data_IF_633162215827
#
_entry.id   IF_633162215827
#
_cell.length_a   1.000
_cell.length_b   1.000
_cell.length_c   1.000
_cell.angle_alpha   90.00
_cell.angle_beta   90.00
_cell.angle_gamma   90.00
#
_symmetry.space_group_name_H-M   'P 1'
#
loop_
_entity.id
_entity.type
_entity.pdbx_description
1 polymer ?
#
# COMPACT_ATOMS: atom_id res chain seq x y z
N UNK A 1 45.07 -85.67 0.34
CA UNK A 1 43.39 -84.98 0.07
C UNK A 1 42.02 -85.14 1.29
N UNK A 2 42.46 -83.88 2.03
CA UNK A 2 41.42 -83.94 3.14
C UNK A 2 39.96 -84.35 3.25
N UNK A 3 39.25 -84.29 3.86
CA UNK A 3 37.80 -84.66 4.06
C UNK A 3 36.96 -83.66 3.44
N UNK A 4 37.72 -82.03 3.61
CA UNK A 4 36.99 -81.20 3.06
C UNK A 4 36.48 -81.37 1.24
N UNK A 5 37.60 -81.84 0.70
CA UNK A 5 37.47 -81.77 -0.66
C UNK A 5 36.20 -82.62 -1.03
N UNK A 6 35.55 -83.73 -0.31
CA UNK A 6 34.83 -84.90 -0.51
C UNK A 6 33.35 -84.49 -0.63
N UNK A 7 33.57 -83.07 0.45
CA UNK A 7 32.12 -82.61 0.80
C UNK A 7 31.87 -81.61 -0.20
N UNK A 8 33.11 -80.60 -0.51
CA UNK A 8 32.57 -80.07 -1.61
C UNK A 8 31.83 -80.68 -2.98
N UNK A 9 32.38 -81.91 -3.12
CA UNK A 9 31.73 -82.32 -4.83
C UNK A 9 30.74 -83.02 -4.56
N UNK A 10 30.34 -83.22 -2.71
CA UNK A 10 29.03 -83.70 -2.69
C UNK A 10 27.60 -82.44 -2.41
N UNK A 11 28.21 -81.09 -2.63
CA UNK A 11 27.40 -80.17 -2.28
C UNK A 11 27.33 -79.36 -3.74
N UNK A 12 28.27 -79.42 -5.02
CA UNK A 12 28.14 -79.06 -6.02
C UNK A 12 27.45 -79.99 -7.10
N UNK A 13 26.80 -80.32 -6.73
CA UNK A 13 25.64 -81.43 -7.97
C UNK A 13 25.60 -80.79 -9.09
N UNK A 14 25.50 -82.05 -10.07
CA UNK A 14 25.92 -81.79 -11.32
C UNK A 14 25.99 -80.90 -12.24
N UNK A 15 27.06 -79.95 -12.57
CA UNK A 15 26.58 -78.66 -12.97
C UNK A 15 26.92 -78.58 -14.36
N UNK A 16 26.97 -79.80 -15.36
CA UNK A 16 26.96 -79.76 -16.82
C UNK A 16 25.82 -79.22 -17.48
N UNK A 17 24.34 -79.70 -16.77
CA UNK A 17 23.33 -79.01 -17.09
C UNK A 17 23.16 -77.29 -16.91
N UNK A 18 23.72 -76.82 -16.37
CA UNK A 18 23.87 -75.35 -16.17
C UNK A 18 25.27 -74.79 -17.16
N UNK A 19 26.27 -75.42 -17.05
CA UNK A 19 27.17 -74.98 -18.13
C UNK A 19 27.14 -74.96 -19.78
N UNK A 20 26.07 -76.24 -19.73
CA UNK A 20 25.54 -75.90 -21.05
C UNK A 20 24.63 -74.61 -21.85
N UNK A 21 23.42 -74.84 -20.40
CA UNK A 21 22.47 -73.88 -20.56
C UNK A 21 23.14 -72.57 -20.29
N UNK A 22 23.84 -71.98 -19.75
CA UNK A 22 24.95 -70.51 -19.86
C UNK A 22 25.32 -70.41 -21.29
N UNK A 23 26.20 -71.55 -21.62
CA UNK A 23 26.65 -71.43 -23.08
C UNK A 23 25.92 -71.10 -24.03
N UNK A 24 24.31 -72.04 -23.88
CA UNK A 24 23.74 -71.75 -24.96
C UNK A 24 23.18 -69.98 -24.82
N UNK A 25 22.96 -69.61 -23.53
CA UNK A 25 22.60 -68.46 -23.87
C UNK A 25 24.02 -67.23 -23.95
N UNK A 26 24.91 -67.32 -24.00
CA UNK A 26 26.44 -66.58 -24.02
C UNK A 26 26.65 -66.51 -25.65
N UNK A 27 26.09 -67.72 -26.24
CA UNK A 27 26.90 -67.80 -27.91
C UNK A 27 25.34 -67.64 -28.65
N UNK A 28 24.09 -67.17 -28.50
CA UNK A 28 23.34 -67.24 -29.65
C UNK A 28 23.42 -65.18 -30.05
N UNK A 29 23.78 -65.32 -31.25
CA UNK A 29 23.25 -63.41 -31.29
C UNK A 29 22.32 -63.32 -30.98
N UNK A 30 22.50 -61.74 -30.22
CA UNK A 30 21.47 -60.74 -29.95
C UNK A 30 21.01 -60.29 -31.39
N UNK A 31 19.39 -60.89 -32.01
CA UNK A 31 19.33 -60.38 -33.00
C UNK A 31 18.78 -58.68 -33.06
N UNK A 32 18.72 -57.67 -33.79
CA UNK A 32 18.74 -56.52 -33.34
C UNK A 32 17.28 -56.36 -33.02
N UNK A 33 16.25 -56.11 -31.82
CA UNK A 33 15.24 -55.59 -31.98
C UNK A 33 15.19 -54.84 -32.74
N UNK A 34 14.65 -54.63 -33.78
CA UNK A 34 13.91 -53.60 -34.40
C UNK A 34 12.71 -52.67 -33.30
N UNK A 35 12.85 -51.93 -32.59
CA UNK A 35 11.93 -51.08 -32.00
C UNK A 35 10.96 -51.04 -33.07
N UNK A 36 9.38 -50.96 -33.20
CA UNK A 36 8.36 -50.59 -34.08
C UNK A 36 8.67 -49.17 -34.26
N UNK A 37 8.61 -48.26 -35.78
CA UNK A 37 8.79 -47.53 -36.55
C UNK A 37 8.12 -46.39 -35.71
N UNK A 38 6.84 -46.82 -35.77
CA UNK A 38 6.06 -45.82 -34.63
C UNK A 38 6.37 -44.92 -33.15
N UNK A 39 7.63 -46.11 -32.76
CA UNK A 39 7.93 -45.74 -31.47
C UNK A 39 9.21 -44.40 -31.88
N UNK A 40 9.99 -44.77 -33.07
CA UNK A 40 10.88 -44.09 -33.14
C UNK A 40 10.55 -42.61 -33.89
N UNK A 41 9.49 -42.97 -35.00
CA UNK A 41 8.48 -41.35 -35.40
C UNK A 41 7.76 -41.25 -34.42
N UNK A 42 7.22 -41.45 -32.94
CA UNK A 42 6.77 -40.62 -32.15
C UNK A 42 7.97 -39.98 -31.61
N UNK A 43 9.04 -40.51 -31.44
CA UNK A 43 10.25 -39.62 -30.54
C UNK A 43 10.51 -38.29 -31.33
N UNK A 44 10.63 -38.74 -32.55
CA UNK A 44 10.97 -37.98 -33.47
C UNK A 44 9.59 -36.66 -34.22
N UNK A 45 8.54 -37.10 -33.92
CA UNK A 45 7.85 -35.68 -33.64
C UNK A 45 7.61 -35.17 -32.67
N UNK A 46 7.58 -36.04 -31.52
CA UNK A 46 7.81 -34.97 -30.40
C UNK A 46 8.89 -34.14 -30.01
N UNK A 47 10.19 -34.51 -30.50
CA UNK A 47 10.84 -33.87 -30.63
C UNK A 47 11.01 -32.67 -31.65
N UNK A 48 10.77 -33.14 -32.84
CA UNK A 48 10.24 -31.94 -34.08
C UNK A 48 9.29 -30.93 -33.28
N UNK A 49 8.08 -31.79 -32.43
CA UNK A 49 7.35 -30.73 -32.06
C UNK A 49 7.78 -29.51 -30.39
N UNK A 50 8.57 -30.39 -30.43
CA UNK A 50 9.65 -29.59 -29.03
C UNK A 50 10.55 -28.55 -29.93
N UNK A 51 11.26 -29.44 -30.95
CA UNK A 51 12.11 -27.95 -31.50
C UNK A 51 11.31 -27.07 -31.80
N UNK A 52 10.38 -27.93 -32.75
CA UNK A 52 9.08 -26.77 -33.10
C UNK A 52 8.09 -25.83 -32.78
N UNK A 53 8.61 -26.22 -30.96
CA UNK A 53 7.71 -25.15 -30.47
C UNK A 53 8.41 -24.10 -29.90
N UNK A 54 9.73 -24.72 -29.10
CA UNK A 54 11.29 -23.88 -29.05
C UNK A 54 10.99 -22.77 -30.38
N UNK A 55 11.22 -23.79 -31.72
CA UNK A 55 11.67 -22.32 -32.91
C UNK A 55 10.02 -21.74 -33.17
N UNK A 56 8.97 -21.64 -32.67
CA UNK A 56 8.02 -21.30 -32.95
C UNK A 56 7.82 -20.13 -31.68
N UNK A 57 8.62 -20.41 -30.74
CA UNK A 57 8.66 -19.24 -29.27
C UNK A 57 10.08 -18.70 -29.88
N UNK A 58 10.88 -18.83 -30.59
CA UNK A 58 12.02 -17.97 -31.13
C UNK A 58 11.88 -17.59 -32.34
N UNK A 59 10.83 -17.92 -33.50
CA UNK A 59 10.84 -16.80 -34.37
C UNK A 59 9.61 -16.75 -34.31
N UNK A 60 8.52 -17.43 -33.51
CA UNK A 60 7.00 -16.17 -33.08
C UNK A 60 7.89 -14.82 -32.68
N UNK A 61 7.93 -13.50 -33.36
CA UNK A 61 7.91 -12.20 -32.61
C UNK A 61 7.12 -11.79 -32.13
N UNK A 62 6.39 -12.77 -31.96
CA UNK A 62 4.70 -12.32 -30.94
C UNK A 62 5.44 -13.81 -29.72
N UNK A 63 6.23 -13.35 -29.01
CA UNK A 63 5.84 -14.07 -27.71
C UNK A 63 4.79 -12.95 -27.00
N UNK A 64 3.49 -13.74 -27.08
CA UNK A 64 2.92 -13.69 -25.90
C UNK A 64 3.39 -14.63 -24.92
N UNK A 65 4.33 -13.84 -24.19
CA UNK A 65 4.65 -13.97 -22.58
C UNK A 65 3.86 -13.95 -22.38
N UNK A 66 3.04 -14.40 -21.58
CA UNK A 66 2.13 -13.88 -20.55
C UNK A 66 3.06 -13.10 -19.98
N UNK A 67 2.87 -11.25 -20.03
CA UNK A 67 3.12 -10.38 -19.94
C UNK A 67 2.93 -10.08 -18.45
N UNK A 68 4.18 -10.95 -17.75
CA UNK A 68 4.03 -10.72 -15.70
C UNK A 68 4.33 -9.56 -15.73
N UNK A 69 3.39 -8.96 -14.71
CA UNK A 69 3.14 -7.95 -14.39
C UNK A 69 4.65 -7.51 -13.53
N UNK A 70 4.85 -7.87 -12.88
CA UNK A 70 6.45 -7.87 -12.60
C UNK A 70 7.82 -8.45 -13.07
N UNK A 71 8.90 -8.29 -12.91
CA UNK A 71 10.06 -9.11 -13.37
C UNK A 71 10.80 -9.21 -12.11
N UNK A 72 11.68 -10.21 -11.61
CA UNK A 72 12.42 -9.95 -10.81
C UNK A 72 13.24 -8.98 -10.78
N UNK A 73 14.28 -8.86 -12.14
CA UNK A 73 15.22 -7.64 -12.51
C UNK A 73 14.86 -6.39 -12.32
N UNK A 74 13.39 -5.93 -12.38
CA UNK A 74 12.77 -4.94 -12.27
C UNK A 74 12.85 -4.65 -10.35
N UNK A 75 12.76 -5.80 -9.95
CA UNK A 75 12.32 -5.63 -8.45
C UNK A 75 13.71 -5.33 -7.94
N UNK A 76 15.01 -6.06 -8.32
CA UNK A 76 16.12 -5.90 -7.97
C UNK A 76 16.72 -3.96 -8.20
N UNK A 77 16.34 -3.66 -9.13
CA UNK A 77 16.44 -1.75 -9.57
C UNK A 77 16.06 -1.30 -8.12
N UNK A 78 14.69 -1.80 -8.16
CA UNK A 78 14.03 -0.94 -6.58
C UNK A 78 14.81 -1.14 -5.43
N UNK A 79 14.96 -2.27 -5.13
CA UNK A 79 16.11 -2.61 -4.16
C UNK A 79 17.31 -1.71 -3.95
N UNK A 80 18.18 -1.88 -4.76
CA UNK A 80 19.08 -1.08 -5.19
C UNK A 80 18.96 0.52 -4.54
N UNK A 81 17.45 0.84 -5.16
CA UNK A 81 16.83 2.43 -4.55
C UNK A 81 16.95 2.28 -2.78
N UNK A 82 15.70 1.62 -2.65
CA UNK A 82 15.64 1.35 -1.28
C UNK A 82 16.73 1.42 -0.01
N UNK A 83 18.24 0.79 -0.92
CA UNK A 83 19.26 0.34 0.11
C UNK A 83 19.96 1.80 -0.09
N UNK A 84 19.85 2.60 -0.90
CA UNK A 84 20.63 3.83 -1.33
C UNK A 84 19.77 4.74 -0.23
N UNK A 85 18.35 4.88 -0.54
CA UNK A 85 17.66 6.07 0.45
C UNK A 85 17.56 5.60 2.08
N UNK A 86 17.44 4.17 2.64
CA UNK A 86 17.37 3.84 3.43
C UNK A 86 18.66 3.09 4.16
N UNK A 87 19.79 3.94 4.52
CA UNK A 87 20.80 2.79 4.68
C UNK A 87 21.01 2.32 6.39
N UNK A 88 21.46 1.20 6.23
CA UNK A 88 21.30 0.21 7.61
C UNK A 88 20.09 -0.52 8.12
N UNK A 89 18.86 -0.68 7.15
CA UNK A 89 18.15 -1.56 7.29
C UNK A 89 18.38 -2.86 6.92
N UNK A 90 17.23 -4.00 7.10
CA UNK A 90 17.19 -5.50 7.28
C UNK A 90 16.96 -5.45 5.85
N UNK A 91 17.69 -6.63 5.15
CA UNK A 91 17.03 -7.07 3.87
C UNK A 91 15.54 -7.31 3.75
N UNK A 92 14.67 -7.33 4.65
CA UNK A 92 13.51 -7.72 4.67
C UNK A 92 12.40 -6.69 4.39
N UNK A 93 13.12 -5.50 4.99
CA UNK A 93 12.41 -3.95 4.63
C UNK A 93 12.69 -3.83 3.33
N UNK A 94 13.99 -3.71 2.47
CA UNK A 94 14.19 -3.37 1.43
C UNK A 94 13.39 -4.05 0.51
N UNK A 95 13.24 -5.29 0.57
CA UNK A 95 12.20 -6.37 -0.41
C UNK A 95 11.19 -5.78 -0.30
N UNK A 96 10.36 -5.26 0.77
CA UNK A 96 8.73 -4.69 1.02
C UNK A 96 8.65 -3.42 0.24
N UNK A 97 10.33 -2.40 0.79
CA UNK A 97 10.11 -1.30 0.14
C UNK A 97 10.16 -1.00 -1.52
N UNK A 98 11.06 -1.73 -2.19
CA UNK A 98 11.73 -2.46 -2.96
C UNK A 98 10.16 -2.41 -4.06
N UNK A 99 9.34 -3.65 -3.42
CA UNK A 99 8.26 -3.77 -4.12
C UNK A 99 7.21 -3.07 -4.37
N UNK A 100 6.74 -2.48 -3.23
CA UNK A 100 5.58 -1.07 -2.73
C UNK A 100 5.83 -0.21 -3.66
N UNK A 101 7.36 0.16 -4.28
CA UNK A 101 7.46 1.45 -5.31
C UNK A 101 7.26 0.92 -6.22
N UNK A 102 7.54 -0.82 -6.52
CA UNK A 102 7.23 -1.41 -7.83
C UNK A 102 6.06 -1.68 -8.08
N UNK A 103 5.30 -1.65 -7.55
CA UNK A 103 3.69 -2.48 -7.54
C UNK A 103 2.81 -0.62 -7.49
N UNK A 104 3.52 0.05 -7.08
CA UNK A 104 2.73 1.49 -7.44
C UNK A 104 2.89 1.81 -9.02
N UNK A 105 4.37 1.33 -9.71
CA UNK A 105 4.99 2.11 -10.97
C UNK A 105 3.93 1.63 -11.62
N UNK A 106 3.67 0.22 -11.74
CA UNK A 106 2.62 -0.48 -12.45
C UNK A 106 1.11 -0.58 -12.18
N UNK A 107 0.62 -0.06 -11.35
CA UNK A 107 -0.07 0.21 -10.68
C UNK A 107 -0.77 1.61 -11.35
N UNK A 108 0.00 2.20 -11.40
CA UNK A 108 -0.12 3.80 -12.65
C UNK A 108 -0.25 3.35 -13.72
N UNK A 109 0.46 2.47 -14.24
CA UNK A 109 0.66 1.90 -15.72
C UNK A 109 -0.73 1.57 -15.83
N UNK A 110 -0.81 0.61 -15.35
CA UNK A 110 -2.34 0.05 -15.84
C UNK A 110 -3.75 0.29 -15.71
N UNK A 111 -3.50 1.25 -14.52
CA UNK A 111 -4.99 2.69 -14.10
C UNK A 111 -4.61 3.99 -15.48
N UNK A 112 -3.79 4.18 -15.78
CA UNK A 112 -3.53 5.27 -16.94
C UNK A 112 -4.09 4.46 -18.28
N UNK A 113 -3.48 3.26 -18.39
CA UNK A 113 -4.28 2.05 -19.85
C UNK A 113 -5.32 2.44 -19.17
N UNK A 114 -6.38 2.19 -18.44
CA UNK A 114 -7.71 2.28 -18.16
C UNK A 114 -8.83 3.17 -18.26
N UNK A 115 -8.24 4.38 -18.42
CA UNK A 115 -8.52 5.43 -18.22
C UNK A 115 -7.86 6.14 -19.98
N UNK A 116 -7.44 5.47 -20.64
CA UNK A 116 -7.12 5.64 -22.09
C UNK A 116 -5.89 6.38 -22.64
N UNK A 117 -5.28 6.51 -21.45
CA UNK A 117 -3.86 7.46 -21.67
C UNK A 117 -2.60 6.70 -22.40
N UNK A 118 -2.53 6.98 -23.34
CA UNK A 118 -1.64 6.55 -24.47
C UNK A 118 -0.26 7.77 -24.38
N UNK A 119 0.63 6.96 -25.06
CA UNK A 119 2.03 7.77 -25.25
C UNK A 119 2.54 7.78 -26.48
N UNK A 120 3.39 8.41 -26.65
CA UNK A 120 4.35 8.23 -28.65
C UNK A 120 5.17 7.55 -28.38
N UNK A 121 6.28 7.43 -29.33
CA UNK A 121 7.42 6.72 -29.28
C UNK A 121 8.34 8.25 -28.42
N UNK A 122 8.32 9.25 -29.32
CA UNK A 122 8.88 10.24 -29.09
C UNK A 122 9.06 10.69 -27.26
N UNK A 123 7.94 10.44 -26.97
CA UNK A 123 7.73 10.74 -25.15
C UNK A 123 8.56 9.78 -24.56
N UNK A 124 8.67 8.21 -24.97
CA UNK A 124 9.10 7.21 -24.77
C UNK A 124 10.60 7.70 -24.63
N UNK A 125 11.31 8.24 -25.34
CA UNK A 125 12.61 8.54 -25.98
C UNK A 125 12.82 9.57 -24.91
N UNK A 126 11.88 10.62 -24.55
CA UNK A 126 12.22 11.90 -24.08
C UNK A 126 12.01 11.26 -22.63
N UNK A 127 11.20 10.21 -21.98
CA UNK A 127 11.66 9.39 -20.88
C UNK A 127 12.97 9.24 -20.56
N UNK A 128 13.29 8.36 -21.45
CA UNK A 128 14.50 7.58 -21.59
C UNK A 128 15.86 8.24 -21.16
N UNK A 129 15.76 9.44 -21.88
CA UNK A 129 16.71 10.74 -22.17
C UNK A 129 16.95 11.22 -20.40
N UNK A 130 15.68 11.64 -19.84
CA UNK A 130 15.88 12.43 -18.95
C UNK A 130 16.11 11.24 -17.48
N UNK A 131 15.47 9.96 -17.72
CA UNK A 131 16.47 9.47 -16.63
C UNK A 131 18.15 8.72 -16.68
N UNK A 132 18.59 8.76 -17.96
CA UNK A 132 20.10 8.71 -18.78
C UNK A 132 20.66 10.07 -17.86
N UNK A 133 20.29 11.10 -18.11
CA UNK A 133 20.68 12.55 -17.63
C UNK A 133 20.46 12.57 -15.87
N UNK A 134 19.21 11.88 -15.36
CA UNK A 134 19.56 11.85 -14.03
C UNK A 134 20.63 11.07 -13.23
N UNK A 135 20.23 9.88 -13.91
CA UNK A 135 21.73 8.59 -13.31
C UNK A 135 22.68 9.87 -13.93
N UNK A 136 23.31 10.22 -14.86
CA UNK A 136 24.32 10.61 -14.97
C UNK A 136 25.15 12.06 -14.34
N UNK A 137 24.11 13.01 -13.08
CA UNK A 137 23.93 13.90 -12.10
C UNK A 137 24.39 13.04 -11.17
N UNK A 138 23.86 11.63 -10.94
CA UNK A 138 24.02 10.96 -9.35
C UNK A 138 25.20 10.29 -9.26
N UNK A 139 25.55 9.78 -10.54
CA UNK A 139 27.01 9.25 -10.65
C UNK A 139 28.11 10.02 -10.38
N UNK A 140 27.90 11.64 -10.33
CA UNK A 140 28.96 12.49 -10.05
C UNK A 140 29.60 12.09 -8.58
N UNK A 141 28.15 11.71 -7.48
CA UNK A 141 28.39 12.08 -6.13
C UNK A 141 29.23 10.56 -5.62
N UNK A 142 30.05 10.46 -5.23
CA UNK A 142 30.91 8.86 -4.81
C UNK A 142 29.35 8.06 -3.91
N UNK A 143 28.73 8.82 -3.36
CA UNK A 143 27.35 7.95 -3.02
C UNK A 143 26.68 7.04 -3.06
N UNK A 144 26.70 7.39 -4.33
CA UNK A 144 25.73 7.06 -5.45
C UNK A 144 26.26 5.41 -6.76
N UNK A 145 27.56 5.65 -6.37
CA UNK A 145 28.65 4.52 -7.27
C UNK A 145 28.23 3.31 -7.29
N UNK A 146 27.49 2.65 -5.97
CA UNK A 146 27.01 1.16 -5.48
C UNK A 146 26.09 1.18 -6.38
N UNK A 147 25.08 2.20 -6.89
CA UNK A 147 23.62 1.55 -7.45
C UNK A 147 23.95 1.21 -9.25
N UNK A 148 25.68 1.86 -9.43
CA UNK A 148 25.50 1.39 -11.07
C UNK A 148 26.26 0.52 -10.87
N UNK A 149 26.97 -0.20 -10.25
CA UNK A 149 27.40 -1.99 -10.15
C UNK A 149 28.25 -1.50 -11.36
N UNK A 150 29.82 -0.35 -11.49
CA UNK A 150 30.17 -0.53 -12.57
C UNK A 150 29.92 -0.17 -14.14
N UNK A 151 28.20 -0.28 -14.42
CA UNK A 151 27.67 0.16 -15.20
C UNK A 151 27.78 1.80 -15.42
N UNK A 152 27.90 1.94 -17.23
CA UNK A 152 27.53 3.56 -17.46
C UNK A 152 26.16 3.95 -17.63
N UNK A 153 25.82 4.98 -16.77
CA UNK A 153 24.35 5.39 -17.19
C UNK A 153 23.37 4.90 -18.17
N UNK A 154 23.96 5.13 -19.29
CA UNK A 154 23.20 4.44 -20.29
C UNK A 154 22.61 3.09 -20.40
N UNK A 155 23.88 2.37 -20.14
CA UNK A 155 23.91 0.54 -20.20
C UNK A 155 23.00 -0.04 -18.87
N UNK A 156 23.12 1.36 -17.88
CA UNK A 156 21.90 0.81 -17.14
C UNK A 156 20.21 0.95 -16.85
N UNK A 157 20.13 1.90 -17.75
CA UNK A 157 19.02 2.21 -18.26
C UNK A 157 18.24 1.12 -19.14
N UNK A 158 19.61 1.07 -20.27
CA UNK A 158 18.69 0.02 -20.89
C UNK A 158 18.66 -1.67 -20.32
N UNK A 159 19.35 -1.82 -19.27
CA UNK A 159 19.53 -3.13 -18.54
C UNK A 159 18.31 -3.03 -17.27
N UNK A 160 17.80 -2.00 -17.08
CA UNK A 160 17.04 -2.08 -16.02
C UNK A 160 15.66 -1.15 -15.73
N UNK A 161 16.03 -0.12 -16.30
CA UNK A 161 14.96 0.99 -16.60
C UNK A 161 14.30 0.56 -17.95
N UNK A 162 14.69 0.00 -19.20
CA UNK A 162 14.23 -0.08 -20.45
C UNK A 162 12.91 -1.18 -20.73
N UNK A 163 12.67 -2.14 -19.88
CA UNK A 163 10.97 -2.88 -20.19
C UNK A 163 9.97 -1.83 -18.55
N UNK A 164 10.40 -0.96 -18.10
CA UNK A 164 9.43 -0.09 -17.26
C UNK A 164 9.21 1.16 -17.75
N UNK A 165 10.29 1.69 -19.15
CA UNK A 165 10.19 2.79 -19.45
C UNK A 165 8.46 3.58 -20.08
N UNK A 166 7.70 2.57 -20.29
CA UNK A 166 6.20 2.73 -20.75
C UNK A 166 5.32 2.90 -19.53
N UNK A 167 5.94 2.04 -18.13
CA UNK A 167 5.42 2.38 -16.78
C UNK A 167 5.84 4.14 -16.26
N UNK A 168 6.70 4.44 -16.35
CA UNK A 168 7.35 5.90 -16.22
C UNK A 168 6.46 6.95 -16.83
N UNK A 169 6.22 6.52 -18.30
CA UNK A 169 5.61 7.42 -18.95
C UNK A 169 4.36 7.71 -18.97
N UNK A 170 3.43 6.52 -18.85
CA UNK A 170 2.46 6.79 -18.48
C UNK A 170 1.93 7.10 -17.63
N UNK A 171 2.52 6.94 -16.12
CA UNK A 171 2.16 7.49 -14.96
C UNK A 171 3.30 9.23 -14.89
N UNK A 172 3.81 9.56 -15.68
CA UNK A 172 3.65 11.25 -15.91
C UNK A 172 3.02 11.54 -16.60
N UNK A 173 1.86 10.96 -17.52
CA UNK A 173 0.69 11.92 -17.93
C UNK A 173 -0.32 11.35 -17.28
N UNK A 174 -0.09 10.67 -16.29
CA UNK A 174 -1.68 10.54 -15.19
C UNK A 174 -1.27 11.11 -14.28
N UNK A 175 -0.24 11.81 -13.78
CA UNK A 175 -0.17 12.88 -13.21
C UNK A 175 0.19 14.24 -13.49
N UNK A 176 0.56 14.03 -14.98
CA UNK A 176 -0.42 15.34 -15.74
C UNK A 176 -1.93 15.90 -15.75
N UNK A 177 -2.41 14.60 -16.01
CA UNK A 177 -3.54 14.74 -15.48
C UNK A 177 -4.45 15.10 -14.15
N UNK A 178 -3.79 14.44 -12.89
CA UNK A 178 -4.07 14.57 -11.73
C UNK A 178 -3.75 16.12 -11.28
N UNK A 179 -2.73 17.00 -11.86
CA UNK A 179 -2.09 18.39 -11.57
C UNK A 179 -3.48 19.50 -11.99
N UNK A 180 -3.98 18.91 -13.55
CA UNK A 180 -4.94 19.52 -14.29
C UNK A 180 -6.26 19.20 -13.11
N UNK A 181 -6.56 17.78 -12.77
CA UNK A 181 -7.58 17.99 -12.02
C UNK A 181 -7.55 18.93 -10.57
N UNK A 182 -6.47 18.85 -9.99
CA UNK A 182 -6.13 19.11 -8.63
C UNK A 182 -5.29 20.76 -8.88
N UNK A 183 -5.62 21.41 -9.26
CA UNK A 183 -4.87 22.63 -9.77
C UNK A 183 -4.01 23.31 -8.13
N UNK A 184 -4.20 23.55 -6.71
CA UNK A 184 -4.15 23.84 -6.04
C UNK A 184 -3.80 22.82 -4.84
N UNK A 185 -3.74 21.46 -4.94
CA UNK A 185 -3.59 20.66 -4.33
C UNK A 185 -2.00 20.18 -4.59
N UNK A 186 -1.18 20.46 -4.06
CA UNK A 186 0.34 19.96 -4.36
C UNK A 186 0.56 18.58 -4.56
N UNK A 187 -0.12 17.85 -3.26
CA UNK A 187 0.06 16.76 -3.47
C UNK A 187 -1.03 15.51 -4.57
N UNK A 188 -1.20 16.28 -5.19
CA UNK A 188 -2.12 15.23 -6.84
C UNK A 188 -1.21 14.07 -6.99
N UNK A 189 -0.11 13.94 -7.49
CA UNK A 189 0.80 12.71 -7.55
C UNK A 189 0.05 11.38 -6.67
N UNK A 190 -0.12 11.78 -5.16
CA UNK A 190 -0.37 10.84 -4.17
C UNK A 190 -1.86 10.43 -4.39
N UNK A 191 -2.91 11.51 -4.87
CA UNK A 191 -4.13 11.03 -5.08
C UNK A 191 -4.23 10.22 -6.72
N UNK A 192 -3.18 10.08 -7.56
CA UNK A 192 -3.30 9.02 -8.81
C UNK A 192 -2.82 8.42 -8.30
N UNK A 193 -1.72 8.11 -7.29
CA UNK A 193 -1.07 6.91 -6.58
C UNK A 193 -2.25 5.85 -6.01
N UNK A 194 -3.48 6.52 -4.96
CA UNK A 194 -3.99 6.18 -4.57
C UNK A 194 -5.06 5.16 -5.66
N UNK A 195 -5.60 5.99 -6.21
CA UNK A 195 -6.70 5.50 -7.26
C UNK A 195 -5.64 4.19 -7.86
N UNK A 196 -4.83 4.71 -8.61
CA UNK A 196 -3.80 3.33 -9.22
C UNK A 196 -3.64 1.81 -8.64
N UNK A 197 -3.82 2.53 -6.95
CA UNK A 197 -3.34 0.57 -6.70
C UNK A 197 -4.89 0.56 -6.31
N UNK A 198 -5.77 1.70 -5.85
CA UNK A 198 -7.14 0.86 -5.46
C UNK A 198 -7.62 0.06 -6.83
N UNK A 199 -7.35 0.22 -8.08
CA UNK A 199 -7.39 -0.23 -9.09
C UNK A 199 -6.71 -1.33 -9.16
N UNK A 200 -5.83 -1.07 -9.36
CA UNK A 200 -4.87 -2.57 -9.68
C UNK A 200 -4.81 -3.21 -8.58
N UNK A 201 -5.42 -3.55 -7.09
CA UNK A 201 -5.49 -4.33 -6.33
C UNK A 201 -7.23 -5.51 -6.41
N UNK A 202 -8.11 -4.25 -7.17
CA UNK A 202 -9.75 -4.99 -7.82
C UNK A 202 -9.24 -5.76 -9.02
N UNK A 203 -7.88 -5.39 -9.92
CA UNK A 203 -8.16 -6.15 -11.25
C UNK A 203 -7.05 -7.12 -11.05
N UNK A 204 -6.01 -7.06 -10.22
CA UNK A 204 -4.52 -7.86 -10.57
C UNK A 204 -4.03 -8.22 -9.10
N UNK A 205 -4.70 -8.30 -8.28
CA UNK A 205 -4.05 -9.16 -6.52
C UNK A 205 -3.71 -10.39 -6.90
N UNK A 206 -4.24 -10.88 -7.80
CA UNK A 206 -4.30 -12.72 -7.74
C UNK A 206 -2.40 -13.06 -8.30
N UNK A 207 -2.13 -12.03 -9.27
CA UNK A 207 -0.86 -11.65 -10.20
C UNK A 207 0.08 -11.24 -9.46
N UNK A 208 -0.41 -10.17 -8.23
CA UNK A 208 0.34 -9.37 -7.14
C UNK A 208 0.87 -9.88 -6.46
N UNK A 209 -0.51 -10.55 -5.56
CA UNK A 209 0.15 -12.14 -4.69
C UNK A 209 0.74 -12.97 -4.78
N UNK A 210 1.00 -13.77 -6.26
CA UNK A 210 1.78 -14.53 -6.68
C UNK A 210 2.95 -14.38 -6.81
N UNK A 211 2.80 -12.84 -7.22
CA UNK A 211 4.54 -12.68 -7.19
C UNK A 211 5.75 -12.29 -5.83
N UNK A 212 4.35 -11.74 -5.04
CA UNK A 212 4.96 -11.79 -4.02
C UNK A 212 5.10 -13.06 -3.04
N UNK A 213 4.53 -13.94 -3.37
CA UNK A 213 4.77 -15.54 -2.52
C UNK A 213 6.11 -16.32 -3.30
N UNK A 214 6.35 -15.74 -4.86
CA UNK A 214 6.83 -15.91 -5.14
C UNK A 214 8.80 -15.94 -5.15
N UNK A 215 8.57 -14.57 -4.23
CA UNK A 215 9.87 -13.35 -4.00
C UNK A 215 9.84 -13.65 -2.53
N UNK A 216 9.50 -14.21 -1.61
CA UNK A 216 8.96 -14.34 -0.44
C UNK A 216 8.96 -12.76 0.56
N UNK A 217 7.78 -11.90 -0.04
CA UNK A 217 7.89 -11.05 0.21
C UNK A 217 5.96 -11.00 1.02
N UNK A 218 6.49 -10.47 2.63
CA UNK A 218 5.22 -10.75 3.49
C UNK A 218 4.84 -9.18 3.71
N UNK A 219 3.82 -8.79 3.08
CA UNK A 219 3.00 -7.14 2.94
C UNK A 219 2.14 -7.04 4.88
N UNK A 220 2.62 -6.70 5.71
CA UNK A 220 1.62 -6.50 6.63
C UNK A 220 1.01 -4.86 6.58
N UNK A 221 0.14 -5.30 5.35
CA UNK A 221 -0.45 -4.06 5.20
C UNK A 221 -2.08 -3.68 5.60
N UNK A 222 -2.15 -3.14 6.61
CA UNK A 222 -3.61 -2.69 6.14
C UNK A 222 -4.11 -1.48 5.45
N UNK A 223 -4.94 -1.92 4.40
CA UNK A 223 -5.17 -0.63 3.54
C UNK A 223 -6.44 0.03 3.99
N UNK A 224 -6.69 0.08 5.14
CA UNK A 224 -7.83 0.80 5.89
C UNK A 224 -7.39 2.33 6.11
N UNK A 225 -6.32 2.93 5.59
CA UNK A 225 -6.08 4.15 6.42
C UNK A 225 -6.57 4.06 8.04
N UNK A 226 -6.47 5.58 8.26
CA UNK A 226 -7.00 6.00 9.82
C UNK A 226 -7.79 6.84 9.44
N UNK A 227 -8.91 6.15 9.90
CA UNK A 227 -10.28 7.27 10.04
C UNK A 227 -10.19 8.26 11.36
N UNK A 228 -10.37 9.48 10.41
CA UNK A 228 -10.61 10.57 10.90
C UNK A 228 -12.35 11.14 11.27
N UNK A 229 -12.71 12.02 11.59
CA UNK A 229 -13.98 12.19 12.24
C UNK A 229 -13.85 13.91 12.83
N UNK A 230 -14.55 14.87 12.13
CA UNK A 230 -14.51 16.01 11.75
C UNK A 230 -15.22 16.96 11.22
N UNK A 231 -14.88 18.33 10.80
CA UNK A 231 -15.85 18.87 10.06
C UNK A 231 -15.01 19.49 8.81
N UNK A 232 -15.64 19.91 7.66
CA UNK A 232 -14.76 20.90 6.53
C UNK A 232 -15.28 22.05 6.85
N UNK A 233 -14.31 22.85 7.25
CA UNK A 233 -14.23 23.89 7.79
C UNK A 233 -14.15 25.28 6.68
N UNK A 234 -13.28 24.86 5.37
CA UNK A 234 -13.66 25.53 4.40
C UNK A 234 -13.47 24.93 3.09
N UNK A 235 -14.23 25.21 1.94
CA UNK A 235 -13.83 24.57 0.74
C UNK A 235 -13.48 25.34 -0.38
N UNK A 236 -12.48 24.86 -1.39
CA UNK A 236 -12.80 25.43 -2.50
C UNK A 236 -12.69 24.67 -3.65
N UNK A 237 -12.01 25.01 -4.96
CA UNK A 237 -12.84 24.37 -6.21
C UNK A 237 -12.49 22.67 -5.87
N UNK A 238 -11.18 23.20 -5.62
CA UNK A 238 -10.75 20.92 -5.93
C UNK A 238 -10.45 20.63 -4.61
N UNK A 239 -10.38 21.41 -3.11
CA UNK A 239 -9.58 21.02 -2.14
C UNK A 239 -10.63 21.56 -0.69
N UNK A 240 -10.40 21.30 0.17
CA UNK A 240 -11.26 21.23 1.64
C UNK A 240 -10.67 21.06 2.98
N UNK A 241 -10.20 21.92 3.32
CA UNK A 241 -9.87 22.22 4.71
C UNK A 241 -10.62 21.24 5.95
N UNK A 242 -9.84 20.25 6.32
CA UNK A 242 -10.56 19.43 7.51
C UNK A 242 -10.15 19.55 8.94
N UNK A 243 -10.53 19.89 9.28
CA UNK A 243 -10.46 20.02 11.10
C UNK A 243 -11.10 18.36 11.51
N UNK A 244 -10.25 17.64 12.15
CA UNK A 244 -10.38 16.57 12.83
C UNK A 244 -10.64 17.38 14.17
N UNK A 245 -12.23 16.54 14.56
CA UNK A 245 -12.53 16.55 16.12
C UNK A 245 -13.74 17.87 16.36
N UNK A 246 -13.67 18.51 15.57
CA UNK A 246 -14.60 19.69 15.52
C UNK A 246 -15.65 19.79 15.17
N UNK A 247 -17.35 20.10 15.60
CA UNK A 247 -18.07 20.11 15.36
C UNK A 247 -18.45 20.94 14.60
N UNK A 248 -19.67 21.34 13.87
CA UNK A 248 -19.81 22.50 12.93
C UNK A 248 -20.70 23.82 13.63
N UNK A 249 -20.78 23.65 14.69
CA UNK A 249 -21.14 24.82 15.54
C UNK A 249 -20.15 25.34 15.98
N UNK A 250 -19.28 25.41 16.40
CA UNK A 250 -17.87 25.47 16.81
C UNK A 250 -16.74 26.50 15.77
N UNK A 251 -17.47 26.57 14.62
CA UNK A 251 -17.02 27.32 13.62
C UNK A 251 -17.86 28.40 13.24
N UNK A 252 -19.06 28.05 13.41
CA UNK A 252 -20.03 29.07 13.37
C UNK A 252 -19.52 30.18 14.21
N UNK A 253 -19.50 31.64 13.42
CA UNK A 253 -19.48 32.72 13.59
C UNK A 253 -17.77 33.12 13.70
N UNK A 254 -16.53 32.39 13.52
CA UNK A 254 -15.41 31.70 13.28
C UNK A 254 -14.50 32.96 11.84
N UNK A 255 -14.08 34.06 11.77
CA UNK A 255 -13.36 34.68 10.95
C UNK A 255 -12.22 33.65 10.09
N UNK A 256 -12.23 34.13 9.10
CA UNK A 256 -11.12 33.45 8.17
C UNK A 256 -9.78 33.32 9.12
N UNK A 257 -9.33 34.21 9.55
CA UNK A 257 -8.20 35.01 10.65
C UNK A 257 -7.92 33.99 12.08
N UNK A 258 -9.45 33.35 12.04
CA UNK A 258 -9.27 33.29 13.57
C UNK A 258 -9.33 31.25 13.52
N UNK A 259 -10.03 31.24 12.41
CA UNK A 259 -9.86 29.50 12.16
C UNK A 259 -8.37 29.16 11.52
N UNK A 260 -7.97 29.94 10.72
CA UNK A 260 -6.43 29.81 10.64
C UNK A 260 -5.25 30.21 11.69
N UNK A 261 -5.45 30.76 12.71
CA UNK A 261 -5.06 31.40 14.33
C UNK A 261 -4.88 29.57 15.12
N UNK A 262 -6.26 29.48 15.02
CA UNK A 262 -6.54 28.37 16.22
C UNK A 262 -6.30 27.28 15.48
N UNK A 263 -6.61 26.95 13.99
CA UNK A 263 -6.42 25.65 13.54
C UNK A 263 -5.39 25.63 12.51
N UNK A 264 -4.48 25.95 12.68
CA UNK A 264 -3.00 25.79 12.07
C UNK A 264 -2.68 24.57 11.57
N UNK A 265 -2.70 23.55 12.18
CA UNK A 265 -2.14 22.16 12.24
C UNK A 265 -3.35 21.30 11.37
N UNK A 266 -4.55 22.41 11.15
CA UNK A 266 -5.47 21.19 9.82
C UNK A 266 -4.90 20.94 8.47
N UNK A 267 -5.75 19.89 8.24
CA UNK A 267 -4.72 19.39 6.86
C UNK A 267 -5.95 19.73 5.83
N UNK A 268 -5.40 20.22 4.26
CA UNK A 268 -6.06 20.04 3.02
C UNK A 268 -6.43 18.48 2.55
N UNK A 269 -6.84 18.11 2.01
CA UNK A 269 -7.89 17.16 0.91
C UNK A 269 -8.26 17.34 -0.08
N UNK A 270 -8.08 16.77 -0.66
CA UNK A 270 -8.86 16.74 -2.48
C UNK A 270 -10.20 16.38 -2.45
N UNK A 271 -11.38 17.74 -2.74
CA UNK A 271 -12.57 17.17 -3.26
C UNK A 271 -12.25 16.12 -4.59
N UNK A 272 -13.03 14.64 -3.75
CA UNK A 272 -13.19 13.67 -4.73
C UNK A 272 -14.53 14.05 -5.94
N UNK A 273 -14.68 13.43 -6.75
CA UNK A 273 -15.40 13.32 -8.11
C UNK A 273 -16.98 12.96 -6.98
N UNK A 274 -16.87 12.16 -6.61
CA UNK A 274 -17.94 11.28 -6.47
C UNK A 274 -18.43 11.46 -4.67
N UNK A 275 -17.75 12.40 -4.31
CA UNK A 275 -17.85 12.86 -2.70
C UNK A 275 -17.76 14.80 -2.43
N UNK A 276 -18.90 15.05 -3.74
CA UNK A 276 -18.86 16.58 -3.16
C UNK A 276 -19.54 16.73 -1.54
N UNK A 277 -18.28 17.90 -1.09
CA UNK A 277 -18.32 18.28 0.29
C UNK A 277 -18.65 19.79 0.42
N UNK A 278 -19.20 20.23 1.42
CA UNK A 278 -19.40 21.78 1.50
C UNK A 278 -19.32 22.09 3.31
N UNK A 279 -18.88 23.24 2.96
CA UNK A 279 -18.44 24.24 4.08
C UNK A 279 -19.51 23.79 5.62
N UNK A 280 -18.85 23.47 6.82
CA UNK A 280 -20.07 23.25 7.87
C UNK A 280 -20.29 21.52 7.76
N UNK A 281 -20.37 20.89 6.72
CA UNK A 281 -20.27 19.19 6.46
C UNK A 281 -19.38 18.49 7.63
N UNK A 282 -20.30 17.50 8.18
CA UNK A 282 -19.47 16.97 9.32
C UNK A 282 -19.69 15.35 8.77
N UNK A 283 -18.19 15.11 8.44
CA UNK A 283 -17.44 13.86 7.80
C UNK A 283 -16.60 13.26 8.55
N UNK A 284 -16.45 11.59 8.40
CA UNK A 284 -15.46 10.89 8.47
C UNK A 284 -15.09 10.67 7.31
N UNK A 285 -13.51 10.98 7.51
CA UNK A 285 -12.97 10.45 6.37
C UNK A 285 -11.72 9.31 6.43
N UNK A 286 -11.79 8.65 5.60
CA UNK A 286 -10.20 7.59 5.57
C UNK A 286 -9.25 8.13 4.57
N UNK A 287 -8.23 8.80 5.74
CA UNK A 287 -6.81 9.00 5.50
C UNK A 287 -6.04 7.94 5.22
N UNK A 288 -5.31 7.94 4.24
CA UNK A 288 -3.94 7.14 3.57
C UNK A 288 -2.94 7.71 4.18
N UNK A 289 -2.85 9.12 4.90
CA UNK A 289 -1.57 9.53 4.89
C UNK A 289 -1.52 11.31 5.04
N UNK A 290 -0.63 11.96 5.41
CA UNK A 290 -0.41 13.14 5.95
C UNK A 290 0.76 13.77 5.28
N UNK A 291 1.37 14.79 4.90
CA UNK A 291 2.64 15.20 5.04
C UNK A 291 2.12 16.60 4.86
N UNK A 292 3.63 17.19 4.85
CA UNK A 292 3.16 18.93 4.67
C UNK A 292 4.87 19.30 4.05
N UNK A 293 4.01 20.80 3.47
CA UNK A 293 5.04 21.95 2.55
C UNK A 293 5.32 22.65 3.10
N UNK A 294 5.92 23.25 2.76
CA UNK A 294 6.66 24.73 2.93
C UNK A 294 6.59 25.79 1.59
N UNK A 295 5.40 26.51 1.85
CA UNK A 295 5.70 27.63 0.41
C UNK A 295 5.77 28.97 0.83
N UNK A 296 6.53 29.27 0.44
CA UNK A 296 6.60 31.01 0.85
C UNK A 296 6.30 31.21 2.40
N UNK A 297 7.57 30.01 2.94
CA UNK A 297 7.27 30.56 4.48
C UNK A 297 6.41 29.64 5.38
N UNK A 298 5.36 29.63 4.61
CA UNK A 298 4.18 29.17 5.35
C UNK A 298 3.95 27.64 5.50
N UNK A 299 3.49 26.73 6.28
CA UNK A 299 3.88 25.22 6.25
C UNK A 299 2.36 25.03 5.68
N UNK A 300 2.22 24.35 4.97
CA UNK A 300 0.72 24.05 4.55
C UNK A 300 0.82 22.31 4.85
N UNK A 301 -0.34 22.13 5.46
CA UNK A 301 -0.40 20.29 6.01
C UNK A 301 -1.77 19.96 4.85
N UNK A 302 -1.24 18.77 4.20
CA UNK A 302 -1.86 18.33 3.54
C UNK A 302 -2.29 15.85 4.16
N UNK A 303 -3.61 15.82 3.91
CA UNK A 303 -3.94 14.44 3.79
C UNK A 303 -4.35 14.07 2.67
N UNK A 304 -3.75 12.64 2.44
CA UNK A 304 -4.39 11.93 0.90
C UNK A 304 -5.80 11.12 1.51
N UNK A 305 -6.51 11.09 0.70
CA UNK A 305 -7.60 10.74 0.71
C UNK A 305 -8.32 9.29 0.04
N UNK A 306 -8.99 8.50 0.82
CA UNK A 306 -9.44 7.59 -0.04
C UNK A 306 -10.83 7.52 0.33
N UNK A 307 -11.37 7.77 1.00
CA UNK A 307 -13.15 7.43 1.10
C UNK A 307 -13.25 8.73 2.17
N UNK A 308 -14.88 9.51 1.85
CA UNK A 308 -15.64 9.99 2.84
C UNK A 308 -16.91 9.38 3.08
N UNK A 309 -17.23 9.59 4.16
CA UNK A 309 -18.61 9.23 4.72
C UNK A 309 -19.32 10.78 5.48
N UNK A 310 -20.46 11.14 5.10
CA UNK A 310 -21.47 12.18 5.34
C UNK A 310 -21.77 11.53 6.37
N UNK A 311 -21.30 12.43 7.62
CA UNK A 311 -22.37 11.84 9.01
C UNK A 311 -23.32 12.96 9.59
N UNK A 312 -24.29 12.39 9.68
CA UNK A 312 -25.13 13.66 10.45
C UNK A 312 -24.22 14.47 11.89
N UNK A 313 -24.50 15.88 11.66
CA UNK A 313 -24.03 16.14 13.00
C UNK A 313 -24.43 15.58 14.45
N UNK A 314 -24.79 14.27 14.51
CA UNK A 314 -25.62 13.96 15.65
C UNK A 314 -24.20 12.82 16.58
N UNK A 315 -23.19 13.09 16.07
CA UNK A 315 -22.41 12.43 17.33
C UNK A 315 -21.95 13.28 18.59
N UNK A 316 -22.54 14.19 18.56
CA UNK A 316 -22.74 15.45 19.96
C UNK A 316 -23.92 15.13 20.44
N UNK A 317 -24.23 14.25 21.30
CA UNK A 317 -25.63 14.16 21.78
C UNK A 317 -25.75 15.24 22.69
N UNK A 318 -26.23 16.39 22.09
CA UNK A 318 -26.63 18.06 23.12
C UNK A 318 -27.86 17.66 23.69
N UNK A 319 -27.80 17.36 25.41
CA UNK A 319 -28.32 17.37 26.36
C UNK A 319 -29.16 18.49 27.05
N UNK A 320 -30.97 18.23 26.62
CA UNK A 320 -31.38 19.45 27.62
C UNK A 320 -31.33 19.21 28.41
N UNK A 321 -30.61 20.18 29.63
CA UNK A 321 -30.84 19.78 31.15
C UNK A 321 -31.80 20.20 31.74
N UNK A 322 -32.86 19.49 32.41
CA UNK A 322 -33.72 19.93 33.24
C UNK A 322 -33.52 20.11 34.68
N UNK A 323 -31.65 19.90 35.09
CA UNK A 323 -31.37 20.41 36.44
C UNK A 323 -29.79 20.84 36.46
N UNK A 324 -30.12 21.53 35.52
CA UNK A 324 -28.60 22.53 35.32
C UNK A 324 -27.92 23.01 36.45
N UNK A 325 -28.75 23.73 37.78
CA UNK A 325 -28.15 24.30 38.82
C UNK A 325 -27.11 22.99 39.55
N UNK A 326 -28.36 21.63 39.31
CA UNK A 326 -27.31 20.30 40.13
C UNK A 326 -25.73 20.23 39.38
N UNK A 327 -26.17 20.48 37.93
CA UNK A 327 -24.94 19.52 37.12
C UNK A 327 -23.69 20.93 37.50
N UNK A 328 -24.14 22.19 37.74
CA UNK A 328 -23.34 23.29 37.80
C UNK A 328 -22.30 23.11 39.44
N UNK A 329 -22.78 22.66 40.38
CA UNK A 329 -22.86 22.55 41.64
C UNK A 329 -21.73 21.46 41.56
N UNK A 330 -21.82 20.13 40.90
CA UNK A 330 -21.10 19.34 40.40
C UNK A 330 -19.92 19.12 39.94
N UNK A 331 -19.59 20.74 38.75
CA UNK A 331 -18.72 20.68 38.10
C UNK A 331 -17.55 21.83 38.99
N UNK A 332 -18.62 22.87 40.02
CA UNK A 332 -18.12 23.65 40.59
C UNK A 332 -16.67 23.18 41.80
N UNK A 333 -15.94 24.18 41.79
CA UNK A 333 -14.21 24.04 42.06
C UNK A 333 -13.46 22.51 41.48
N UNK A 334 -14.14 21.85 40.31
CA UNK A 334 -13.16 21.01 39.39
C UNK A 334 -11.84 21.61 39.29
N UNK A 335 -10.36 20.96 39.73
CA UNK A 335 -9.78 21.41 38.95
C UNK A 335 -9.08 21.01 37.51
N UNK A 336 -9.76 22.22 36.91
CA UNK A 336 -9.74 22.39 35.24
C UNK A 336 -8.28 22.67 35.02
N UNK A 337 -7.54 21.92 33.69
CA UNK A 337 -6.64 21.49 33.51
C UNK A 337 -6.45 22.33 31.97
N UNK A 338 -5.61 22.75 31.80
CA UNK A 338 -5.49 23.47 30.38
C UNK A 338 -5.64 21.99 29.05
N UNK A 339 -6.65 22.12 27.82
CA UNK A 339 -7.15 21.51 27.23
C UNK A 339 -6.61 21.18 26.56
N UNK A 340 -6.02 20.20 26.02
CA UNK A 340 -5.52 19.22 24.67
C UNK A 340 -6.42 19.16 24.12
N UNK A 341 -6.48 19.48 22.79
CA UNK A 341 -6.86 19.36 21.56
C UNK A 341 -7.46 17.74 21.61
N UNK A 342 -8.67 17.56 21.79
CA UNK A 342 -9.33 16.13 21.65
C UNK A 342 -9.72 15.81 20.33
N UNK A 343 -8.83 14.84 19.70
CA UNK A 343 -8.70 14.11 18.19
C UNK A 343 -10.30 13.69 17.67
N UNK A 344 -11.25 13.26 18.72
CA UNK A 344 -12.58 12.61 18.60
C UNK A 344 -13.38 13.57 19.05
N UNK A 345 -14.73 13.33 18.56
CA UNK A 345 -15.76 14.38 18.35
C UNK A 345 -16.62 13.93 20.26
N UNK A 346 -17.02 15.20 20.67
CA UNK A 346 -17.98 14.44 22.14
C UNK A 346 -19.47 13.55 21.89
N UNK A 347 -18.96 12.77 23.02
CA UNK A 347 -20.29 11.81 22.85
C UNK A 347 -21.59 12.74 23.01
N UNK A 348 -21.19 13.61 23.96
CA UNK A 348 -22.50 14.72 24.50
C UNK A 348 -22.06 15.83 24.78
N UNK A 349 -22.89 17.00 24.67
CA UNK A 349 -22.51 18.40 24.86
C UNK A 349 -23.65 18.68 26.11
N UNK A 350 -23.68 19.69 26.59
CA UNK A 350 -24.50 20.41 27.32
C UNK A 350 -23.99 21.51 28.12
N UNK A 351 -25.15 22.74 27.89
CA UNK A 351 -24.97 23.82 28.44
C UNK A 351 -24.94 24.12 30.18
N UNK A 352 -24.15 24.92 30.97
CA UNK A 352 -24.44 24.72 32.09
C UNK A 352 -23.69 26.22 32.40
N UNK A 353 -24.38 27.29 32.62
CA UNK A 353 -23.97 29.14 33.37
C UNK A 353 -23.72 29.40 32.10
N UNK A 354 -24.45 28.98 30.58
CA UNK A 354 -24.07 29.81 29.32
C UNK A 354 -21.99 29.01 29.13
N UNK A 355 -22.12 28.40 29.53
CA UNK A 355 -21.08 27.53 28.88
C UNK A 355 -20.84 26.33 28.64
N UNK A 356 -20.55 25.71 27.56
CA UNK A 356 -20.62 24.59 26.79
C UNK A 356 -19.65 23.26 27.53
N UNK A 357 -20.27 22.10 27.85
CA UNK A 357 -19.20 21.16 28.27
C UNK A 357 -19.43 20.36 27.49
N UNK A 358 -18.29 19.43 27.17
CA UNK A 358 -17.89 18.40 26.19
C UNK A 358 -18.01 17.14 27.10
N UNK A 359 -18.40 15.95 26.30
CA UNK A 359 -18.29 14.56 27.56
C UNK A 359 -17.66 13.60 26.66
N UNK A 360 -15.91 12.79 27.24
CA UNK A 360 -15.94 11.60 26.05
C UNK A 360 -15.92 10.31 27.52
N UNK A 361 -16.08 9.19 26.96
CA UNK A 361 -16.04 8.26 27.56
C UNK A 361 -14.65 7.88 27.35
N UNK A 362 -13.76 7.68 28.86
CA UNK A 362 -12.63 7.03 28.94
C UNK A 362 -12.62 5.75 29.42
N UNK A 363 -11.38 5.06 29.44
CA UNK A 363 -11.30 3.92 29.81
C UNK A 363 -11.70 3.43 31.44
N UNK A 364 -11.68 2.38 31.57
CA UNK A 364 -12.47 1.87 32.91
C UNK A 364 -13.53 2.56 33.77
N UNK A 365 -14.43 3.19 32.46
CA UNK A 365 -15.98 3.85 32.89
C UNK A 365 -15.23 5.36 33.83
N UNK A 366 -13.93 5.87 32.89
CA UNK A 366 -13.92 7.39 32.93
C UNK A 366 -14.37 8.45 32.42
N UNK A 367 -15.14 9.28 32.47
CA UNK A 367 -15.41 10.37 31.96
C UNK A 367 -14.21 11.44 31.43
N UNK A 368 -13.86 11.69 30.50
CA UNK A 368 -13.27 13.17 30.23
C UNK A 368 -14.04 14.06 29.78
N UNK A 369 -14.16 15.54 30.57
CA UNK A 369 -15.05 16.52 30.21
C UNK A 369 -13.95 18.06 29.61
N UNK A 370 -14.48 18.39 29.00
CA UNK A 370 -13.99 19.74 28.20
C UNK A 370 -14.82 20.96 28.38
N UNK A 371 -14.26 21.74 29.23
CA UNK A 371 -15.04 22.98 29.06
C UNK A 371 -14.43 23.87 27.94
N UNK A 372 -15.37 24.16 26.92
CA UNK A 372 -14.76 25.03 25.73
C UNK A 372 -14.50 26.34 26.90
N UNK A 373 -12.98 27.10 25.92
CA UNK A 373 -12.60 27.93 25.80
C UNK A 373 -12.02 28.14 27.76
N UNK A 374 -12.00 27.01 28.40
CA UNK A 374 -11.16 27.24 29.57
C UNK A 374 -9.91 26.06 29.89
N UNK A 375 -11.02 24.71 29.71
CA UNK A 375 -9.68 23.92 30.24
C UNK A 375 -10.69 22.49 30.16
N UNK A 376 -10.22 21.47 30.47
CA UNK A 376 -10.88 19.60 30.19
C UNK A 376 -10.35 19.14 32.39
N UNK A 377 -10.89 17.99 32.35
CA UNK A 377 -10.72 17.39 33.58
C UNK A 377 -11.06 15.75 33.39
N UNK A 378 -10.41 14.84 33.78
CA UNK A 378 -10.88 13.46 33.78
C UNK A 378 -10.86 13.12 34.86
N UNK A 379 -12.42 12.77 34.82
CA UNK A 379 -13.14 12.31 35.66
C UNK A 379 -13.40 10.55 36.38
N UNK A 380 -12.76 10.24 37.77
CA UNK A 380 -13.10 8.91 37.95
C UNK A 380 -14.52 8.04 37.47
N UNK A 381 -13.97 6.90 37.65
CA UNK A 381 -15.42 6.02 37.19
C UNK A 381 -16.19 6.30 38.55
N UNK A 382 -16.12 6.54 39.24
CA UNK A 382 -16.98 6.89 40.78
C UNK A 382 -17.52 8.09 40.12
N UNK A 383 -16.75 8.93 40.05
CA UNK A 383 -17.93 10.67 39.51
C UNK A 383 -18.11 10.65 37.94
N UNK A 384 -17.46 9.92 37.51
CA UNK A 384 -18.42 9.45 36.41
C UNK A 384 -19.88 9.29 36.38
N UNK A 385 -19.94 8.57 36.58
CA UNK A 385 -21.02 7.68 37.13
C UNK A 385 -22.36 8.58 37.73
N UNK A 386 -21.88 9.69 38.74
CA UNK A 386 -22.53 10.63 39.60
C UNK A 386 -22.98 11.65 38.31
N UNK A 387 -21.79 12.36 37.48
CA UNK A 387 -22.88 12.65 36.36
C UNK A 387 -23.20 12.12 35.64
N UNK A 388 -23.26 11.03 35.52
CA UNK A 388 -24.24 10.05 33.91
C UNK A 388 -25.89 10.53 34.50
N UNK A 389 -25.84 9.83 36.03
CA UNK A 389 -26.74 9.76 36.51
C UNK A 389 -27.81 11.36 36.49
N UNK A 390 -26.82 12.15 37.04
CA UNK A 390 -27.42 13.77 36.77
C UNK A 390 -27.80 14.11 35.42
N UNK A 391 -26.97 13.59 34.53
CA UNK A 391 -27.36 13.79 33.04
C UNK A 391 -28.30 12.92 32.72
N UNK A 392 -28.71 12.47 33.47
CA UNK A 392 -29.74 11.44 32.44
C UNK A 392 -29.05 10.30 31.72
N UNK A 393 -27.89 10.13 31.57
CA UNK A 393 -27.61 9.04 30.73
C UNK A 393 -27.53 7.62 31.16
N UNK A 394 -28.30 6.52 30.50
CA UNK A 394 -28.09 5.30 31.08
C UNK A 394 -26.73 4.61 30.55
N UNK A 395 -26.58 4.41 31.59
CA UNK A 395 -25.01 3.26 31.16
C UNK A 395 -25.05 1.95 30.18
N UNK A 396 -25.20 2.09 28.56
CA UNK A 396 -25.17 1.61 28.04
C UNK A 396 -24.02 -0.10 28.20
#
# INVERSE_FOLDING_TARGET
>A
MSDVHKELVKVAGDMTASKERVKQRVLQPRYPNRKPIRFKLLTVVLTLCMAGFVMMQLLGKDTTQTTSLFHEKQLEHFERISHMMWPGQEQEYYKKEAYRSYEQLVAAYYFAKSLGIAYSKDELEAERKKHVEQLEMLKQSPEYEALFQGLEPSKYVDLYLKPILPMYTARTKLYDMYKEKYPTFYAYNGVADIEAILYFQANFAEQATAFQNDNNIELRTSSSGTSLVGTVAKVESNVFLFIEGVIPKDLDNMTEEQLEEKYKQADWYPVLADFPVEQGNYIKLYSMGTGSMEENGSVQRYGLLNKVEMLEPIVTKELDLQNEQEVARFLQDMPWQSADYMKRPPEYSFQVEGVRIEMWKGYGGSLYLQKVGSGEIQLSSKRAKELKALLGIEDS
#
